data_IF_728590096198
#
_entry.id   IF_728590096198
#
_cell.length_a   1.000
_cell.length_b   1.000
_cell.length_c   1.000
_cell.angle_alpha   90.00
_cell.angle_beta   90.00
_cell.angle_gamma   90.00
#
_symmetry.space_group_name_H-M   'P 1'
#
loop_
_entity.id
_entity.type
_entity.pdbx_description
1 polymer ?
#
# COMPACT_ATOMS: atom_id res chain seq x y z
N UNK A 1 -10.95 -33.90 8.78
CA UNK A 1 -11.05 -32.99 8.82
C UNK A 1 -11.54 -31.54 7.83
N UNK A 2 -12.28 -31.08 7.49
CA UNK A 2 -12.52 -30.12 6.67
C UNK A 2 -12.04 -28.85 7.62
N UNK A 3 -10.58 -28.42 6.65
CA UNK A 3 -10.38 -26.82 6.94
C UNK A 3 -11.33 -26.25 6.12
N UNK A 4 -12.24 -25.61 6.41
CA UNK A 4 -13.02 -24.57 5.54
C UNK A 4 -12.46 -23.30 5.82
N UNK A 5 -11.64 -23.33 4.66
CA UNK A 5 -11.00 -21.59 4.58
C UNK A 5 -12.49 -20.78 4.10
N UNK A 6 -12.25 -20.07 5.44
CA UNK A 6 -13.33 -18.96 5.36
C UNK A 6 -12.08 -17.95 4.97
N UNK A 7 -12.42 -17.47 3.84
CA UNK A 7 -11.51 -16.08 3.15
C UNK A 7 -12.71 -15.85 3.13
N UNK A 8 -12.53 -15.13 4.03
CA UNK A 8 -13.62 -13.43 4.16
C UNK A 8 -13.58 -12.70 2.60
N UNK A 9 -14.03 -12.33 2.10
CA UNK A 9 -14.67 -12.13 0.43
C UNK A 9 -14.52 -10.61 0.98
N UNK A 10 -14.18 -10.25 2.03
CA UNK A 10 -14.42 -8.92 2.27
C UNK A 10 -12.93 -8.10 2.60
N UNK A 11 -12.22 -8.51 2.17
CA UNK A 11 -10.83 -7.75 2.54
C UNK A 11 -9.65 -7.94 1.48
N UNK A 12 -9.33 -6.72 1.05
CA UNK A 12 -8.56 -6.40 0.05
C UNK A 12 -6.77 -7.43 0.31
N UNK A 13 -6.44 -8.28 -0.77
CA UNK A 13 -5.24 -8.74 -0.67
C UNK A 13 -5.09 -8.96 -2.43
N UNK A 14 -3.58 -8.46 -2.57
CA UNK A 14 -3.05 -8.74 -4.10
C UNK A 14 -2.91 -10.35 -4.01
N UNK A 15 -3.31 -10.49 -5.54
CA UNK A 15 -3.58 -11.90 -5.85
C UNK A 15 -1.80 -12.10 -6.82
N UNK A 16 -1.88 -11.27 -7.78
CA UNK A 16 -1.03 -11.07 -9.07
C UNK A 16 -0.34 -9.53 -8.90
N UNK A 17 1.32 -9.99 -9.56
CA UNK A 17 1.77 -9.12 -10.02
C UNK A 17 2.82 -9.25 -11.32
N UNK A 18 2.65 -8.64 -12.50
CA UNK A 18 3.00 -8.57 -13.45
C UNK A 18 3.26 -7.32 -14.81
N UNK A 19 3.43 -7.50 -16.22
CA UNK A 19 3.63 -6.41 -16.90
C UNK A 19 2.24 -5.39 -17.26
N UNK A 20 1.59 -6.52 -16.64
CA UNK A 20 -0.02 -5.63 -16.80
C UNK A 20 -0.15 -4.79 -15.64
N UNK A 21 0.25 -4.52 -14.58
CA UNK A 21 -0.13 -4.17 -13.30
C UNK A 21 -0.17 -5.28 -12.09
N UNK A 22 -0.59 -4.23 -11.01
CA UNK A 22 -0.84 -5.31 -9.83
C UNK A 22 -2.40 -5.52 -9.78
N UNK A 23 -2.84 -7.06 -9.22
CA UNK A 23 -4.18 -7.48 -9.20
C UNK A 23 -4.23 -7.27 -8.18
N UNK A 24 -5.44 -6.39 -7.59
CA UNK A 24 -5.86 -6.89 -6.09
C UNK A 24 -7.22 -6.95 -6.27
N UNK A 25 -7.41 -8.17 -5.82
CA UNK A 25 -8.72 -9.19 -5.58
C UNK A 25 -8.93 -9.31 -7.12
N UNK A 26 -10.19 -9.04 -8.33
CA UNK A 26 -10.66 -9.28 -9.22
C UNK A 26 -10.35 -7.69 -10.26
N UNK A 27 -9.22 -6.81 -9.51
CA UNK A 27 -9.46 -5.53 -10.14
C UNK A 27 -7.65 -5.25 -11.10
N UNK A 28 -7.33 -5.22 -11.54
CA UNK A 28 -5.97 -4.65 -12.23
C UNK A 28 -5.98 -3.21 -12.25
N UNK A 29 -4.74 -2.55 -11.35
CA UNK A 29 -4.31 -1.62 -10.79
C UNK A 29 -3.32 -1.27 -11.68
N UNK A 30 -2.78 -0.16 -12.61
CA UNK A 30 -2.21 0.15 -13.39
C UNK A 30 -1.85 1.74 -13.02
N UNK A 31 -2.40 2.61 -12.08
CA UNK A 31 -1.91 3.56 -11.49
C UNK A 31 -1.59 3.69 -10.28
N UNK A 32 -0.59 4.15 -9.46
CA UNK A 32 -0.62 4.37 -7.94
C UNK A 32 -1.74 4.26 -7.20
N UNK A 33 -2.08 3.35 -6.35
CA UNK A 33 -3.17 3.58 -5.59
C UNK A 33 -2.71 3.26 -4.00
N UNK A 34 -3.42 2.84 -3.14
CA UNK A 34 -3.61 3.02 -1.78
C UNK A 34 -4.64 2.06 -1.49
N UNK A 35 -4.31 0.95 -0.10
CA UNK A 35 -5.30 0.15 0.33
C UNK A 35 -5.16 -0.28 1.80
N UNK A 36 -6.16 -0.36 2.49
CA UNK A 36 -6.41 -1.15 3.54
C UNK A 36 -6.75 -2.64 3.56
N UNK A 37 -6.92 -3.69 4.48
CA UNK A 37 -7.59 -4.46 4.59
C UNK A 37 -8.94 -4.43 4.03
N UNK A 38 -9.88 -3.06 4.25
CA UNK A 38 -11.21 -2.66 4.07
C UNK A 38 -11.14 -2.02 2.99
N UNK A 39 -10.37 -1.17 2.60
CA UNK A 39 -10.28 0.05 1.95
C UNK A 39 -9.57 0.12 0.40
N UNK A 40 -9.67 0.60 -0.57
CA UNK A 40 -9.23 0.80 -1.76
C UNK A 40 -9.39 2.00 -2.74
N UNK A 41 -8.72 3.15 -2.70
CA UNK A 41 -8.45 3.96 -3.68
C UNK A 41 -7.47 3.50 -4.57
N UNK A 42 -8.21 3.41 -5.90
CA UNK A 42 -7.64 2.87 -7.40
C UNK A 42 -6.87 3.76 -7.99
N UNK A 43 -7.26 5.14 -7.42
CA UNK A 43 -6.40 6.06 -8.15
C UNK A 43 -6.17 7.19 -7.09
N UNK A 44 -5.07 7.19 -7.04
CA UNK A 44 -4.54 8.30 -5.74
C UNK A 44 -4.16 9.37 -6.53
N UNK A 45 -3.66 9.63 -7.41
CA UNK A 45 -3.46 10.81 -7.95
C UNK A 45 -1.92 11.26 -8.14
N UNK A 46 -0.84 10.47 -7.61
CA UNK A 46 0.61 10.29 -7.48
C UNK A 46 1.07 9.89 -8.75
N UNK A 47 1.44 10.65 -9.44
CA UNK A 47 2.23 9.63 -10.83
C UNK A 47 3.63 9.30 -10.65
N UNK A 48 4.33 10.05 -9.76
CA UNK A 48 5.88 9.65 -9.58
C UNK A 48 6.24 9.64 -7.99
N UNK A 49 7.16 9.30 -7.66
CA UNK A 49 7.47 9.54 -6.00
C UNK A 49 8.21 10.78 -5.61
N UNK A 50 8.55 11.76 -6.92
CA UNK A 50 9.01 13.00 -6.48
C UNK A 50 7.47 14.27 -6.14
N UNK A 51 6.67 13.21 -6.77
CA UNK A 51 5.10 14.06 -6.54
C UNK A 51 4.17 14.09 -5.42
N UNK A 52 4.92 13.19 -4.50
CA UNK A 52 4.46 12.53 -3.19
C UNK A 52 4.28 14.05 -2.27
N UNK A 53 3.10 14.34 -1.91
CA UNK A 53 3.38 15.72 -1.38
C UNK A 53 3.06 15.09 0.25
N UNK A 54 3.25 16.14 1.18
CA UNK A 54 2.28 16.70 2.49
C UNK A 54 1.18 15.54 2.63
N UNK A 55 0.13 16.35 1.67
CA UNK A 55 -1.61 16.21 1.18
C UNK A 55 -1.40 14.98 1.32
N UNK A 56 -1.03 13.91 0.52
CA UNK A 56 -0.63 12.59 0.21
C UNK A 56 -0.35 11.72 1.20
N UNK A 57 -0.14 12.14 2.32
CA UNK A 57 0.73 11.30 3.08
C UNK A 57 -0.71 11.54 4.17
N UNK A 58 -1.10 12.79 4.21
CA UNK A 58 -2.24 13.02 5.38
C UNK A 58 -3.27 12.08 4.94
N UNK A 59 -3.49 12.18 3.58
CA UNK A 59 -4.80 10.79 3.28
C UNK A 59 -4.45 9.80 3.63
N UNK A 60 -3.30 9.50 3.64
CA UNK A 60 -3.36 7.99 4.25
C UNK A 60 -3.67 7.83 5.72
N UNK A 61 -2.97 8.97 6.21
CA UNK A 61 -2.78 8.83 8.08
C UNK A 61 -4.35 8.93 8.36
N UNK A 62 -5.25 9.68 7.57
CA UNK A 62 -6.58 9.71 7.52
C UNK A 62 -6.87 8.40 7.89
N UNK A 63 -6.61 7.18 7.04
CA UNK A 63 -7.15 6.22 7.75
C UNK A 63 -6.79 5.44 8.92
N UNK A 64 -5.89 5.99 9.55
CA UNK A 64 -5.38 5.48 10.93
C UNK A 64 -5.05 4.27 10.83
N UNK A 65 -3.74 4.05 10.11
CA UNK A 65 -3.40 2.82 10.00
C UNK A 65 -2.23 2.85 11.47
N UNK A 66 -1.29 1.88 11.78
CA UNK A 66 -0.56 1.49 12.79
C UNK A 66 0.88 1.54 12.05
N UNK A 67 0.94 1.04 11.07
CA UNK A 67 2.03 1.04 9.72
C UNK A 67 1.84 1.27 8.05
N UNK A 68 2.46 1.57 7.42
CA UNK A 68 2.26 2.14 5.94
C UNK A 68 3.41 1.45 5.20
N UNK A 69 3.20 0.40 4.71
CA UNK A 69 4.02 -0.05 3.42
C UNK A 69 4.08 0.83 1.87
N UNK A 70 4.87 1.49 2.04
CA UNK A 70 5.09 2.31 0.95
C UNK A 70 6.61 1.80 -0.41
N UNK A 71 5.18 1.03 -1.33
CA UNK A 71 5.69 0.53 -2.69
C UNK A 71 6.12 1.53 -3.42
N UNK A 72 7.45 1.97 -4.06
CA UNK A 72 7.86 3.29 -4.86
C UNK A 72 8.28 2.65 -6.57
N UNK A 73 7.41 1.76 -6.36
CA UNK A 73 7.99 1.10 -7.81
C UNK A 73 8.72 -0.02 -7.88
N UNK A 74 9.79 -0.11 -9.05
CA UNK A 74 10.97 -0.82 -9.23
C UNK A 74 11.94 -1.15 -8.32
N UNK A 75 12.47 0.08 -8.06
CA UNK A 75 13.34 -0.01 -6.80
C UNK A 75 13.10 1.26 -5.54
N UNK A 76 13.53 0.43 -4.39
CA UNK A 76 12.87 1.22 -2.95
C UNK A 76 13.87 2.31 -2.93
N UNK A 77 13.39 3.87 -3.00
CA UNK A 77 13.71 5.01 -3.08
C UNK A 77 13.64 5.53 -1.62
N UNK A 78 14.30 6.47 -0.76
CA UNK A 78 14.45 7.41 0.09
C UNK A 78 13.82 8.31 0.68
N UNK A 79 12.08 8.19 1.48
CA UNK A 79 11.65 9.02 1.87
C UNK A 79 12.45 10.28 2.48
N UNK A 80 11.20 11.54 1.94
CA UNK A 80 11.95 12.87 2.54
C UNK A 80 11.62 12.72 3.73
N UNK A 81 13.06 13.63 4.78
CA UNK A 81 12.72 13.41 6.13
C UNK A 81 11.43 13.79 6.39
N UNK A 82 10.98 14.92 5.91
CA UNK A 82 9.67 15.76 6.42
C UNK A 82 8.39 15.01 6.32
N UNK A 83 8.65 14.20 5.10
CA UNK A 83 7.43 12.96 5.19
C UNK A 83 7.70 11.98 6.39
N UNK A 84 8.74 11.78 6.75
CA UNK A 84 8.87 10.76 7.40
C UNK A 84 8.70 11.10 8.56
N UNK A 85 9.02 12.27 8.96
CA UNK A 85 8.99 12.97 10.56
C UNK A 85 6.95 13.07 10.51
N UNK A 86 6.25 13.51 9.49
CA UNK A 86 5.07 13.66 9.27
C UNK A 86 4.37 12.49 10.24
N UNK A 87 4.33 11.10 9.63
CA UNK A 87 4.12 9.81 9.88
C UNK A 87 4.95 9.08 11.32
N UNK A 88 6.03 10.09 11.83
CA UNK A 88 6.58 9.54 12.92
C UNK A 88 5.24 10.44 14.15
N UNK A 89 5.09 11.87 14.00
CA UNK A 89 4.39 12.78 14.75
C UNK A 89 3.39 12.32 14.92
N UNK A 90 2.18 11.12 13.98
CA UNK A 90 1.09 10.54 13.74
C UNK A 90 1.44 9.29 14.89
N UNK A 91 2.54 8.89 15.30
CA UNK A 91 2.71 7.42 15.68
C UNK A 91 2.73 6.14 14.33
N UNK A 92 2.71 6.35 13.77
CA UNK A 92 2.21 5.45 12.44
C UNK A 92 4.37 5.15 12.01
N UNK A 93 4.47 3.92 11.90
CA UNK A 93 5.68 3.27 11.10
C UNK A 93 5.41 3.77 9.89
N UNK A 94 6.32 3.41 8.98
CA UNK A 94 6.67 3.52 7.60
C UNK A 94 7.98 3.05 7.20
N UNK A 95 7.67 1.21 6.34
CA UNK A 95 8.60 0.69 5.45
C UNK A 95 8.39 1.48 3.98
N UNK A 96 9.68 1.74 3.66
CA UNK A 96 9.71 2.07 2.21
C UNK A 96 10.32 0.56 1.10
N UNK A 97 9.85 -0.01 0.74
CA UNK A 97 10.70 -0.97 -0.32
C UNK A 97 10.14 -0.54 -1.73
N UNK A 98 10.30 -1.51 -2.56
CA UNK A 98 9.99 -1.88 -4.12
C UNK A 98 8.50 -2.29 -4.04
N UNK A 99 7.62 -1.99 -5.29
CA UNK A 99 6.02 -2.17 -5.17
C UNK A 99 5.83 -3.49 -4.98
N UNK A 100 7.02 -4.61 -5.30
CA UNK A 100 6.68 -6.20 -5.50
C UNK A 100 6.46 -6.84 -4.13
N UNK A 101 7.97 -5.84 -2.94
CA UNK A 101 8.14 -6.27 -1.50
C UNK A 101 6.75 -5.85 -0.59
N UNK A 102 6.43 -4.89 -1.11
CA UNK A 102 5.19 -3.87 -0.05
C UNK A 102 4.05 -4.93 -0.49
N UNK A 103 3.40 -5.32 -1.58
CA UNK A 103 2.55 -5.69 -1.68
C UNK A 103 2.50 -7.27 -1.27
N UNK A 104 3.94 -8.04 -1.37
CA UNK A 104 4.22 -9.19 -0.54
C UNK A 104 3.98 -9.16 0.97
N UNK A 105 4.62 -8.03 1.82
CA UNK A 105 4.63 -7.24 3.11
C UNK A 105 2.81 -7.17 3.62
N UNK A 106 2.12 -6.30 2.90
CA UNK A 106 0.90 -6.41 3.42
C UNK A 106 0.31 -7.99 3.14
N UNK A 107 0.26 -8.72 2.21
CA UNK A 107 -0.36 -10.18 2.30
C UNK A 107 -0.13 -10.50 3.66
N UNK A 108 0.88 -10.78 3.69
CA UNK A 108 1.66 -11.32 5.52
C UNK A 108 0.88 -10.70 6.42
N UNK A 109 1.16 -9.07 6.45
CA UNK A 109 0.39 -8.21 7.96
C UNK A 109 -1.02 -8.33 7.86
N UNK A 110 -1.90 -8.72 6.48
CA UNK A 110 -3.18 -8.57 6.58
C UNK A 110 -3.69 -10.12 7.26
N UNK A 111 -2.62 -10.97 8.13
CA UNK A 111 -3.49 -12.24 8.61
C UNK A 111 -2.86 -11.96 9.80
N UNK A 112 -2.31 -10.59 10.27
CA UNK A 112 -1.88 -10.32 11.77
C UNK A 112 -3.21 -9.22 11.79
N UNK A 113 -3.66 -9.23 13.45
CA UNK A 113 -4.40 -8.41 14.15
C UNK A 113 -4.19 -6.46 13.80
N UNK A 114 -2.93 -6.30 12.90
CA UNK A 114 -2.84 -4.94 13.53
C UNK A 114 -3.40 -3.97 11.29
N UNK A 115 -3.70 -3.27 12.20
CA UNK A 115 -4.27 -2.07 10.65
C UNK A 115 -2.92 -2.04 9.45
N UNK A 116 -2.63 -2.25 8.78
CA UNK A 116 -1.69 -1.86 8.28
C UNK A 116 -2.12 -1.11 6.62
N UNK A 117 -1.72 -0.18 6.19
CA UNK A 117 -1.88 0.25 4.38
C UNK A 117 -0.68 -0.43 3.56
N UNK A 118 -1.30 -0.17 2.17
CA UNK A 118 -0.57 -0.48 1.49
C UNK A 118 -0.23 0.85 0.67
N UNK A 119 0.47 1.57 0.51
CA UNK A 119 0.54 2.30 -0.82
C UNK A 119 1.56 1.96 -2.01
N UNK A 120 0.90 1.84 -2.90
CA UNK A 120 1.80 1.77 -4.32
C UNK A 120 2.11 2.74 -5.14
N UNK A 121 3.35 3.65 -5.68
CA UNK A 121 3.61 4.48 -6.71
C UNK A 121 3.49 3.70 -7.82
N UNK A 122 3.00 4.33 -8.89
CA UNK A 122 3.58 3.84 -10.38
C UNK A 122 3.86 4.47 -11.19
N UNK A 123 4.48 4.74 -11.64
CA UNK A 123 5.41 5.60 -13.27
C UNK A 123 4.14 5.33 -14.16
N UNK A 124 3.47 6.25 -14.45
CA UNK A 124 2.57 6.57 -15.85
C UNK A 124 3.82 5.88 -16.78
N UNK A 125 2.86 4.61 -17.73
CA UNK A 125 4.00 4.47 -19.10
C UNK A 125 4.07 4.76 -20.14
#
# INVERSE_FOLDING_TARGET
MKFTEHKDRSINSVRRIDADGIWVNDTCLRSSFYMTQKHLCPDWGVSAFSDLSEQDIDALLALKPDVILLGTGEHQQFLPPQLLQRCHAAGVGVEVMDSAAACRTFNVMTTEDRPVLLAVIQSAR
#
